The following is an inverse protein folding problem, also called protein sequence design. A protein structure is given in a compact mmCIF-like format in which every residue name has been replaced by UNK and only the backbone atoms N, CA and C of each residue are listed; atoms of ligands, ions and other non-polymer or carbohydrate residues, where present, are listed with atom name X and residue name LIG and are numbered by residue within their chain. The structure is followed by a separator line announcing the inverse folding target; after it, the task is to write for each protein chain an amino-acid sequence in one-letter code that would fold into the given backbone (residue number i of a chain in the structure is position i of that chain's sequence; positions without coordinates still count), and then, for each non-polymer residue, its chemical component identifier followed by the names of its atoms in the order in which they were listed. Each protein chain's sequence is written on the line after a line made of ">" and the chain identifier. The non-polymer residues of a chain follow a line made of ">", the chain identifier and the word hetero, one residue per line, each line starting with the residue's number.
data_IF_657507495371
#
_entry.id   IF_657507495371
#
_cell.length_a   1.000
_cell.length_b   1.000
_cell.length_c   1.000
_cell.angle_alpha   90.00
_cell.angle_beta   90.00
_cell.angle_gamma   90.00
#
_symmetry.space_group_name_H-M   'P 1'
#
loop_
_entity.id
_entity.type
_entity.pdbx_description
1 polymer ?
#
# COMPACT_ATOMS: atom_id res chain seq x y z
N UNK A 1 -39.81 -18.17 -45.24
CA UNK A 1 -38.05 -18.00 -45.72
C UNK A 1 -38.27 -16.36 -45.40
N UNK A 2 -38.69 -15.71 -45.46
CA UNK A 2 -38.28 -14.10 -45.61
C UNK A 2 -38.48 -13.60 -44.08
N UNK A 3 -39.55 -14.36 -43.12
CA UNK A 3 -39.62 -13.82 -41.79
C UNK A 3 -38.29 -14.46 -40.91
N UNK A 4 -37.71 -16.04 -41.61
CA UNK A 4 -36.59 -16.00 -40.99
C UNK A 4 -35.56 -15.23 -40.99
N UNK A 5 -35.16 -14.56 -42.22
CA UNK A 5 -34.35 -13.55 -41.91
C UNK A 5 -34.56 -12.26 -41.31
N UNK A 6 -35.61 -11.86 -41.06
CA UNK A 6 -36.03 -10.21 -40.38
C UNK A 6 -35.81 -10.89 -39.13
N UNK A 7 -36.06 -12.28 -38.50
CA UNK A 7 -35.70 -12.95 -36.77
C UNK A 7 -34.36 -12.67 -36.69
N UNK A 8 -33.68 -13.01 -37.38
CA UNK A 8 -32.33 -13.57 -37.44
C UNK A 8 -31.41 -12.19 -37.33
N UNK A 9 -32.01 -11.38 -37.86
CA UNK A 9 -31.50 -9.86 -38.53
C UNK A 9 -31.52 -8.72 -36.86
N UNK A 10 -33.24 -9.19 -36.38
CA UNK A 10 -32.93 -8.53 -35.36
C UNK A 10 -32.52 -8.91 -33.90
N UNK A 11 -32.21 -10.68 -34.11
CA UNK A 11 -31.55 -10.97 -32.94
C UNK A 11 -30.04 -10.44 -32.98
N UNK A 12 -29.36 -10.72 -34.39
CA UNK A 12 -27.54 -9.66 -34.67
C UNK A 12 -27.81 -8.49 -33.98
N UNK A 13 -29.00 -7.57 -34.03
CA UNK A 13 -28.67 -5.91 -34.29
C UNK A 13 -29.17 -5.93 -32.70
N UNK A 14 -29.77 -6.57 -31.71
CA UNK A 14 -30.09 -6.75 -30.59
C UNK A 14 -29.17 -7.22 -29.81
N UNK A 15 -27.81 -8.20 -30.41
CA UNK A 15 -26.38 -8.94 -29.60
C UNK A 15 -25.61 -7.80 -30.04
N UNK A 16 -25.25 -7.34 -31.47
CA UNK A 16 -23.97 -6.54 -31.18
C UNK A 16 -23.39 -5.81 -30.46
N UNK A 17 -23.93 -5.25 -29.48
CA UNK A 17 -23.65 -4.20 -28.29
C UNK A 17 -23.81 -4.92 -26.96
N UNK A 18 -23.96 -6.43 -26.86
CA UNK A 18 -23.58 -7.43 -25.44
C UNK A 18 -22.71 -8.46 -25.92
N UNK A 19 -21.78 -8.14 -25.21
CA UNK A 19 -20.62 -9.28 -24.86
C UNK A 19 -20.89 -9.73 -23.78
N UNK A 20 -21.04 -11.33 -23.91
CA UNK A 20 -21.59 -12.04 -23.08
C UNK A 20 -22.75 -12.12 -21.75
N UNK A 21 -23.58 -11.47 -22.50
CA UNK A 21 -24.98 -11.33 -21.82
C UNK A 21 -24.89 -10.20 -21.53
N UNK A 22 -23.82 -9.20 -21.04
CA UNK A 22 -23.63 -7.80 -20.27
C UNK A 22 -23.53 -6.44 -21.38
N UNK A 23 -24.65 -5.74 -21.34
CA UNK A 23 -24.10 -4.64 -22.52
C UNK A 23 -23.13 -3.90 -21.84
N UNK A 24 -22.75 -2.95 -22.95
CA UNK A 24 -21.51 -1.78 -22.48
C UNK A 24 -21.87 -0.93 -21.39
N UNK A 25 -23.01 -1.01 -21.08
CA UNK A 25 -23.21 -0.38 -19.64
C UNK A 25 -22.64 -0.92 -18.69
N UNK A 26 -22.80 -2.31 -18.53
CA UNK A 26 -23.30 -3.03 -17.80
C UNK A 26 -21.37 -3.56 -16.97
N UNK A 27 -20.47 -3.52 -18.38
CA UNK A 27 -19.16 -3.61 -18.44
C UNK A 27 -18.70 -2.53 -17.61
N UNK A 28 -18.98 -1.39 -18.39
CA UNK A 28 -18.67 0.24 -17.26
C UNK A 28 -18.61 -0.03 -15.86
N UNK A 29 -19.82 -0.07 -15.73
CA UNK A 29 -20.07 -0.64 -13.93
C UNK A 29 -19.42 -1.65 -13.38
N UNK A 30 -19.49 -2.48 -13.67
CA UNK A 30 -18.59 -3.50 -13.25
C UNK A 30 -17.44 -3.20 -12.97
N UNK A 31 -16.50 -2.51 -13.83
CA UNK A 31 -15.37 -1.80 -14.24
C UNK A 31 -14.46 -0.93 -12.79
N UNK A 32 -15.79 0.20 -12.92
CA UNK A 32 -15.73 0.89 -11.96
C UNK A 32 -15.83 0.22 -10.29
N UNK A 33 -16.91 -0.72 -10.27
CA UNK A 33 -16.88 -1.42 -8.67
C UNK A 33 -15.83 -2.57 -8.37
N UNK A 34 -15.09 -3.02 -9.24
CA UNK A 34 -14.23 -3.71 -9.24
C UNK A 34 -12.69 -2.76 -9.05
N UNK A 35 -12.93 -1.36 -9.52
CA UNK A 35 -11.38 -0.37 -9.96
C UNK A 35 -11.56 0.04 -7.44
N UNK A 36 -13.20 0.31 -7.80
CA UNK A 36 -12.75 0.91 -6.33
C UNK A 36 -13.00 0.00 -4.81
N UNK A 37 -13.27 -1.18 -5.26
CA UNK A 37 -12.33 -2.32 -3.89
C UNK A 37 -11.25 -2.57 -4.22
N UNK A 38 -11.20 -2.57 -5.15
CA UNK A 38 -8.92 -3.09 -5.39
C UNK A 38 -8.49 -1.89 -5.09
N UNK A 39 -8.88 -0.39 -5.65
CA UNK A 39 -8.35 0.37 -4.36
C UNK A 39 -8.61 0.86 -2.88
N UNK A 40 -9.44 0.42 -2.44
CA UNK A 40 -9.64 0.15 -1.31
C UNK A 40 -8.46 -0.76 -0.51
N UNK A 41 -9.04 -1.97 -0.93
CA UNK A 41 -8.06 -2.90 -0.73
C UNK A 41 -6.50 -2.96 -0.84
N UNK A 42 -6.25 -2.51 -1.44
CA UNK A 42 -4.49 -2.18 -2.19
C UNK A 42 -4.23 -1.07 -1.64
N UNK A 43 -5.66 -0.08 -0.77
CA UNK A 43 -4.47 1.09 -0.14
C UNK A 43 -4.27 0.51 1.58
N UNK A 44 -5.47 -0.49 1.80
CA UNK A 44 -5.07 -1.09 3.32
C UNK A 44 -3.92 -1.86 3.26
N UNK A 45 -3.25 -2.91 2.32
CA UNK A 45 -2.26 -3.75 1.95
C UNK A 45 -1.34 -3.21 1.88
N UNK A 46 -1.24 -1.95 1.33
CA UNK A 46 -0.24 -0.96 0.91
C UNK A 46 0.35 -0.19 2.13
N UNK A 47 -0.57 0.10 3.40
CA UNK A 47 -0.10 0.75 4.57
C UNK A 47 0.59 -0.42 5.65
N UNK A 48 -0.39 -1.48 5.33
CA UNK A 48 0.31 -2.50 6.56
C UNK A 48 1.50 -2.97 6.11
N UNK A 49 1.98 -3.05 4.72
CA UNK A 49 3.09 -3.66 4.45
C UNK A 49 4.20 -3.00 4.33
N UNK A 50 3.91 -1.41 4.07
CA UNK A 50 4.85 0.09 4.34
C UNK A 50 5.56 0.26 5.39
N UNK A 51 4.53 -0.08 6.56
CA UNK A 51 4.97 -0.53 8.00
C UNK A 51 5.31 -1.48 8.27
N UNK A 52 5.31 -2.77 8.00
CA UNK A 52 6.21 -3.72 8.33
C UNK A 52 7.97 -3.57 7.51
N UNK A 53 8.01 -3.06 5.92
CA UNK A 53 8.89 -2.95 5.20
C UNK A 53 10.17 -1.98 6.28
N UNK A 54 9.45 -0.67 6.85
CA UNK A 54 10.00 0.57 7.56
C UNK A 54 10.58 -0.39 8.75
N UNK A 55 10.35 -1.18 9.57
CA UNK A 55 10.19 -1.23 10.54
C UNK A 55 11.59 -2.57 10.28
N UNK A 56 11.17 -3.04 9.79
CA UNK A 56 12.53 -4.23 8.97
C UNK A 56 13.35 -2.98 8.62
N UNK A 57 13.33 -2.36 8.35
CA UNK A 57 14.63 -0.93 8.11
C UNK A 57 15.34 -0.42 9.04
N UNK A 58 14.02 -0.41 9.58
CA UNK A 58 14.85 0.35 11.20
C UNK A 58 15.15 -0.36 12.15
N UNK A 59 15.18 -1.84 12.29
CA UNK A 59 16.03 -2.64 12.80
C UNK A 59 16.84 -3.29 12.27
N UNK A 60 17.27 -3.78 11.14
CA UNK A 60 18.78 -3.93 10.45
C UNK A 60 18.99 -2.83 10.53
N UNK A 61 18.84 -1.54 10.31
CA UNK A 61 20.16 -0.28 10.56
C UNK A 61 19.45 0.90 11.64
N UNK A 62 19.98 0.79 12.88
CA UNK A 62 19.09 1.85 13.51
C UNK A 62 19.72 2.81 13.85
N UNK A 63 18.38 4.09 13.72
CA UNK A 63 18.61 5.55 13.02
C UNK A 63 19.51 6.35 13.93
N UNK A 64 19.74 5.86 15.37
CA UNK A 64 20.54 6.41 16.17
C UNK A 64 21.61 4.87 16.97
N UNK A 65 22.78 5.80 16.70
CA UNK A 65 24.37 4.62 17.25
C UNK A 65 24.92 5.50 18.54
N UNK A 66 25.61 4.75 19.09
CA UNK A 66 26.58 5.78 19.86
C UNK A 66 27.28 6.88 19.35
N UNK A 67 28.09 6.83 18.67
CA UNK A 67 28.75 7.56 18.20
C UNK A 67 28.12 8.77 17.52
N UNK A 68 26.71 8.49 17.20
CA UNK A 68 25.57 9.95 17.18
C UNK A 68 25.23 10.65 18.74
N UNK A 69 24.85 9.65 19.43
CA UNK A 69 24.55 9.92 20.34
C UNK A 69 26.06 10.96 21.13
N UNK A 70 26.93 10.38 21.16
CA UNK A 70 28.16 11.14 21.39
C UNK A 70 28.33 12.48 20.62
N UNK A 71 28.38 12.60 19.76
CA UNK A 71 28.31 13.76 18.78
C UNK A 71 27.12 14.94 19.22
N UNK A 72 25.97 14.25 19.60
CA UNK A 72 24.94 15.35 20.60
C UNK A 72 24.96 15.83 21.79
N UNK A 73 25.94 14.66 22.54
CA UNK A 73 26.38 15.37 24.11
C UNK A 73 27.35 16.63 23.72
N UNK A 74 28.27 16.58 22.60
CA UNK A 74 29.58 17.46 22.21
C UNK A 74 28.74 18.32 21.68
N UNK A 75 27.96 18.69 20.60
CA UNK A 75 27.16 20.17 20.51
C UNK A 75 26.53 20.60 21.54
N UNK A 76 26.78 19.75 22.24
CA UNK A 76 25.68 20.03 24.01
C UNK A 76 26.68 21.05 24.91
N UNK A 77 28.25 21.00 24.54
CA UNK A 77 29.26 20.90 25.20
C UNK A 77 29.66 19.91 26.47
N UNK A 78 28.97 18.74 26.49
CA UNK A 78 29.20 17.72 27.47
C UNK A 78 30.06 16.79 26.69
N UNK A 79 31.00 16.23 27.05
CA UNK A 79 31.62 15.26 27.09
C UNK A 79 31.32 14.53 28.12
N UNK A 80 30.13 13.41 27.08
CA UNK A 80 29.49 12.30 27.84
C UNK A 80 30.63 11.16 28.29
N UNK A 81 30.44 10.22 29.36
CA UNK A 81 31.13 9.25 29.65
C UNK A 81 30.39 7.96 28.93
N UNK A 82 31.19 6.92 28.29
CA UNK A 82 30.89 5.90 27.52
C UNK A 82 29.58 4.60 28.85
N UNK A 83 29.54 4.95 30.04
CA UNK A 83 28.79 4.72 31.15
C UNK A 83 26.94 5.11 30.66
N UNK A 84 26.55 6.56 30.15
CA UNK A 84 25.56 7.85 30.00
C UNK A 84 25.15 7.12 28.87
N UNK A 85 26.13 7.29 27.72
CA UNK A 85 25.74 7.01 26.51
C UNK A 85 25.33 5.26 26.15
N UNK A 86 25.60 4.57 26.98
CA UNK A 86 25.29 3.34 26.87
C UNK A 86 23.75 3.10 27.38
N UNK A 87 23.71 4.14 28.77
CA UNK A 87 22.40 4.25 29.16
C UNK A 87 21.39 4.87 28.86
N UNK A 88 21.75 5.75 27.61
CA UNK A 88 20.71 6.59 26.75
C UNK A 88 20.40 5.59 25.34
N UNK A 89 21.56 4.75 25.45
CA UNK A 89 20.94 3.71 23.92
C UNK A 89 20.22 2.74 24.49
N UNK A 90 19.99 2.09 25.84
CA UNK A 90 18.78 1.49 26.33
C UNK A 90 17.75 1.95 26.26
N UNK A 91 17.34 3.12 26.69
CA UNK A 91 16.60 4.16 26.95
C UNK A 91 15.61 4.54 25.25
N UNK A 92 16.84 5.04 24.13
CA UNK A 92 16.23 4.64 22.88
C UNK A 92 15.48 3.39 22.73
N UNK A 93 16.48 2.45 22.79
CA UNK A 93 15.71 0.90 22.13
C UNK A 93 14.53 0.92 23.03
N UNK A 94 13.80 0.97 24.19
CA UNK A 94 13.06 0.88 25.10
C UNK A 94 11.84 1.23 24.98
N UNK A 95 12.47 2.52 24.62
CA UNK A 95 11.13 4.02 23.93
C UNK A 95 10.31 2.85 22.55
N UNK A 96 11.51 1.81 21.48
CA UNK A 96 10.38 1.92 20.35
C UNK A 96 9.68 0.17 21.13
N UNK A 97 9.58 0.19 22.21
CA UNK A 97 8.54 -1.38 22.07
C UNK A 97 7.27 -0.99 22.59
#
# INVERSE_FOLDING_TARGET
>A
MVSLFAEDAENILTNVGVAGGVGLGGWIGITIAVGIVLFVVGGIIALVFSKKMFEKQIKENPPITENMIRAMYMQMGRKPSEAQIRAVMRSVKNAKK
#
